data_IF_701102306561
#
_entry.id   IF_701102306561
#
_cell.length_a   1.000
_cell.length_b   1.000
_cell.length_c   1.000
_cell.angle_alpha   90.00
_cell.angle_beta   90.00
_cell.angle_gamma   90.00
#
_symmetry.space_group_name_H-M   'P 1'
#
loop_
_entity.id
_entity.type
_entity.pdbx_description
1 polymer ?
#
# COMPACT_ATOMS: atom_id res chain seq x y z
N UNK A 1 10.23 -11.18 9.22
CA UNK A 1 9.06 -11.93 8.27
C UNK A 1 9.91 -11.76 6.83
N UNK A 2 10.63 -13.13 6.43
CA UNK A 2 11.49 -13.18 5.25
C UNK A 2 11.18 -12.73 3.21
N UNK A 3 9.63 -12.81 3.97
CA UNK A 3 8.64 -12.83 2.69
C UNK A 3 8.39 -11.59 2.44
N UNK A 4 7.82 -10.92 3.69
CA UNK A 4 6.97 -9.85 4.05
C UNK A 4 7.85 -8.44 4.37
N UNK A 5 7.95 -7.47 3.96
CA UNK A 5 8.15 -6.01 4.97
C UNK A 5 7.62 -5.47 5.53
N UNK A 6 7.58 -4.87 6.61
CA UNK A 6 6.77 -4.43 7.22
C UNK A 6 7.41 -2.28 7.08
N UNK A 7 7.55 -2.01 6.16
CA UNK A 7 7.10 -0.84 5.49
C UNK A 7 6.33 -0.92 4.03
N UNK A 8 6.19 0.65 3.62
CA UNK A 8 5.38 0.71 2.30
C UNK A 8 6.63 1.18 1.37
N UNK A 9 7.96 0.68 1.31
CA UNK A 9 8.98 0.49 0.88
C UNK A 9 9.01 -0.14 -0.29
N UNK A 10 9.16 0.09 -1.69
CA UNK A 10 9.30 -0.71 -3.06
C UNK A 10 10.26 -1.99 -2.43
N UNK A 11 11.43 -2.68 -1.99
CA UNK A 11 12.31 -3.44 -1.46
C UNK A 11 11.44 -4.36 -0.16
N UNK A 12 10.79 -3.83 0.26
CA UNK A 12 9.33 -4.22 1.05
C UNK A 12 8.57 -5.01 0.78
N UNK A 13 7.95 -4.64 -0.70
CA UNK A 13 6.86 -5.31 -1.53
C UNK A 13 6.83 -7.12 -1.47
N UNK A 14 5.69 -7.70 -1.50
CA UNK A 14 5.78 -9.12 -1.64
C UNK A 14 6.62 -9.67 -2.85
N UNK A 15 7.31 -10.82 -2.71
CA UNK A 15 9.12 -11.34 -3.63
C UNK A 15 8.19 -12.11 -4.56
N UNK A 16 6.89 -12.34 -4.37
CA UNK A 16 6.44 -13.22 -5.34
C UNK A 16 5.63 -13.02 -6.71
N UNK A 17 5.21 -11.75 -6.60
CA UNK A 17 4.66 -10.74 -7.62
C UNK A 17 5.18 -10.21 -8.43
N UNK A 18 4.72 -10.09 -9.80
CA UNK A 18 5.59 -9.70 -10.90
C UNK A 18 5.72 -8.26 -10.45
N UNK A 19 6.72 -7.51 -11.42
CA UNK A 19 6.62 -6.05 -11.49
C UNK A 19 5.64 -4.87 -11.41
N UNK A 20 4.85 -5.60 -12.89
CA UNK A 20 3.63 -5.06 -13.52
C UNK A 20 2.28 -5.49 -12.14
N UNK A 21 2.22 -6.43 -11.72
CA UNK A 21 1.00 -7.18 -10.21
C UNK A 21 1.23 -6.34 -9.35
N UNK A 22 3.14 -5.63 -8.75
CA UNK A 22 3.23 -5.00 -7.30
C UNK A 22 2.44 -3.57 -7.67
N UNK A 23 2.51 -3.14 -9.07
CA UNK A 23 1.23 -1.92 -9.15
C UNK A 23 0.00 -1.61 -8.71
N UNK A 24 -0.70 -3.13 -8.17
CA UNK A 24 -1.60 -3.05 -7.92
C UNK A 24 -1.83 -3.50 -5.97
N UNK A 25 -0.57 -3.45 -5.79
CA UNK A 25 -0.23 -4.16 -4.15
C UNK A 25 0.58 -2.61 -3.57
N UNK A 26 -0.34 -2.48 -2.11
CA UNK A 26 0.11 -1.66 -1.56
C UNK A 26 -0.36 -1.99 0.11
N UNK A 27 0.84 -1.38 0.85
CA UNK A 27 0.87 -1.61 2.01
C UNK A 27 -0.33 -0.09 2.67
N UNK A 28 -0.93 -0.26 3.81
CA UNK A 28 -1.98 0.65 4.49
C UNK A 28 -1.93 0.09 5.94
N UNK A 29 -2.72 0.50 6.87
CA UNK A 29 -2.55 0.86 8.08
C UNK A 29 -2.44 -0.94 8.55
N UNK A 30 -3.34 -1.69 8.09
CA UNK A 30 -3.41 -3.31 8.33
C UNK A 30 -2.61 -4.14 7.62
N UNK A 31 -1.89 -4.06 6.97
CA UNK A 31 -0.82 -4.85 5.97
C UNK A 31 -0.50 -4.62 4.75
N UNK A 32 -0.33 -5.36 4.14
CA UNK A 32 -0.32 -5.49 2.21
C UNK A 32 -1.92 -5.82 1.67
N UNK A 33 -1.90 -5.20 0.57
CA UNK A 33 -3.44 -5.12 -0.17
C UNK A 33 -3.37 -5.19 -1.37
N UNK A 34 -4.30 -5.88 -1.91
CA UNK A 34 -4.20 -5.38 -3.66
C UNK A 34 -5.52 -4.67 -3.59
N UNK A 35 -5.42 -3.61 -4.61
CA UNK A 35 -6.42 -2.36 -4.75
C UNK A 35 -7.47 -2.95 -5.41
N UNK A 36 -9.01 -2.64 -4.90
CA UNK A 36 -9.86 -2.50 -5.45
C UNK A 36 -10.32 -2.76 -6.85
N UNK A 37 -10.77 -3.73 -7.61
CA UNK A 37 -10.83 -3.73 -9.09
C UNK A 37 -9.74 -4.26 -9.82
N UNK A 38 -8.70 -4.76 -8.99
CA UNK A 38 -7.49 -5.50 -9.44
C UNK A 38 -7.67 -6.84 -10.18
N UNK A 39 -7.24 -7.49 -11.14
CA UNK A 39 -7.41 -8.47 -11.88
C UNK A 39 -6.99 -9.81 -10.73
N UNK A 40 -6.63 -9.03 -10.12
CA UNK A 40 -5.73 -10.29 -8.83
C UNK A 40 -6.56 -10.74 -7.86
N UNK A 41 -7.38 -10.27 -7.28
CA UNK A 41 -9.22 -10.30 -6.93
C UNK A 41 -9.88 -10.89 -7.49
N UNK A 42 -10.00 -11.53 -8.49
CA UNK A 42 -11.44 -11.59 -9.39
C UNK A 42 -12.19 -10.91 -9.18
N UNK A 43 -12.11 -9.82 -8.52
CA UNK A 43 -13.33 -8.81 -8.45
C UNK A 43 -13.05 -7.44 -9.21
N UNK A 44 -13.92 -7.12 -10.30
CA UNK A 44 -13.81 -5.88 -10.94
C UNK A 44 -14.62 -4.50 -10.36
N UNK A 45 -14.82 -4.76 -9.73
CA UNK A 45 -15.51 -3.59 -8.85
C UNK A 45 -14.29 -2.74 -7.92
N UNK A 46 -14.21 -1.11 -8.48
CA UNK A 46 -13.50 -0.48 -7.93
C UNK A 46 -13.63 0.33 -6.82
N UNK A 47 -14.89 0.16 -6.58
CA UNK A 47 -15.68 0.98 -5.69
C UNK A 47 -15.27 -0.29 -4.12
N UNK A 48 -15.04 -1.47 -4.45
CA UNK A 48 -14.65 -2.41 -3.39
C UNK A 48 -13.98 -2.01 -2.26
N UNK A 49 -14.07 -2.65 -0.83
CA UNK A 49 -12.64 -2.25 0.03
C UNK A 49 -11.29 -3.26 -0.46
N UNK A 50 -10.10 -2.97 -0.58
CA UNK A 50 -8.85 -3.46 -0.68
C UNK A 50 -8.59 -4.39 0.10
N UNK A 51 -8.46 -5.79 -0.65
CA UNK A 51 -8.57 -7.09 0.01
C UNK A 51 -7.08 -7.32 0.94
N UNK A 52 -6.72 -7.96 2.07
CA UNK A 52 -5.96 -7.86 2.76
C UNK A 52 -5.33 -9.13 2.22
N UNK A 53 -3.93 -9.13 1.58
CA UNK A 53 -2.80 -10.62 1.18
C UNK A 53 -2.48 -10.81 2.71
N UNK A 54 -2.01 -9.61 3.75
CA UNK A 54 -1.10 -10.32 4.67
C UNK A 54 -1.49 -9.06 6.04
N UNK A 55 -1.62 -9.53 7.30
CA UNK A 55 -2.24 -8.49 8.28
C UNK A 55 -0.85 -8.32 9.04
N UNK A 56 -0.38 -7.10 9.54
CA UNK A 56 1.15 -6.82 9.88
C UNK A 56 0.46 -6.06 11.44
N UNK A 57 0.63 -6.50 12.53
CA UNK A 57 0.38 -5.83 13.67
C UNK A 57 1.30 -4.89 13.74
N UNK A 58 0.55 -3.45 14.05
CA UNK A 58 1.30 -2.11 14.16
C UNK A 58 2.50 -1.56 13.57
N UNK A 59 1.69 -1.87 11.66
CA UNK A 59 2.13 -1.27 10.68
C UNK A 59 1.85 0.44 10.28
N UNK A 60 0.69 0.48 10.96
CA UNK A 60 0.29 1.82 11.15
C UNK A 60 0.98 2.66 11.69
N UNK A 61 1.98 2.20 12.95
CA UNK A 61 3.01 2.98 13.75
C UNK A 61 4.33 3.23 12.74
N UNK A 62 4.45 2.39 11.94
CA UNK A 62 5.91 2.00 10.72
C UNK A 62 5.51 2.77 9.75
N UNK A 63 4.43 3.20 9.37
CA UNK A 63 4.16 3.63 7.92
C UNK A 63 3.87 5.35 8.31
N UNK A 64 4.16 5.53 9.23
CA UNK A 64 4.37 6.87 9.83
C UNK A 64 2.88 7.81 9.72
N UNK A 65 2.28 7.65 10.80
CA UNK A 65 0.53 8.70 10.13
C UNK A 65 1.56 10.14 9.60
N UNK A 66 1.10 10.22 8.24
CA UNK A 66 1.56 11.21 7.82
C UNK A 66 1.57 11.97 7.84
N UNK A 67 2.84 12.82 8.20
CA UNK A 67 3.11 14.10 8.75
C UNK A 67 2.85 15.12 7.91
N UNK A 68 2.50 16.13 7.80
CA UNK A 68 2.60 17.87 6.71
C UNK A 68 3.88 18.12 7.32
N UNK A 69 5.02 18.08 6.70
CA UNK A 69 6.00 18.65 7.27
C UNK A 69 6.06 20.42 6.73
N UNK A 70 5.42 20.15 5.45
CA UNK A 70 5.38 21.79 5.07
C UNK A 70 3.92 22.12 3.95
N UNK A 71 3.90 23.34 4.05
CA UNK A 71 3.00 23.84 3.00
C UNK A 71 3.74 25.09 2.09
N UNK A 72 4.27 25.10 0.92
CA UNK A 72 4.04 26.04 -0.45
C UNK A 72 3.21 26.92 -0.76
N UNK A 73 2.91 27.82 -0.41
CA UNK A 73 2.38 28.78 -1.13
C UNK A 73 2.77 30.03 -2.36
N UNK A 74 2.66 29.24 -3.46
CA UNK A 74 2.73 29.64 -4.60
C UNK A 74 1.92 31.31 -5.63
N UNK A 75 1.77 32.17 -4.41
CA UNK A 75 1.27 33.22 -5.08
C UNK A 75 1.72 34.18 -5.48
N UNK A 76 1.65 34.42 -6.60
CA UNK A 76 1.98 35.22 -7.85
C UNK A 76 0.43 36.25 -7.93
N UNK A 77 1.19 37.79 -7.40
CA UNK A 77 0.11 38.75 -7.78
C UNK A 77 0.22 39.31 -8.71
#
# INVERSE_FOLDING_TARGET
MGLWGASDATEDQPKHFTTEQKEDIVANQHGWTVKAGSVLTGNDNTSADPEILVFIRGLDNKLGVGDITGFDWNITT
#
